data_IF_817847280601
#
_entry.id   IF_817847280601
#
_cell.length_a   1.000
_cell.length_b   1.000
_cell.length_c   1.000
_cell.angle_alpha   90.00
_cell.angle_beta   90.00
_cell.angle_gamma   90.00
#
_symmetry.space_group_name_H-M   'P 1'
#
loop_
_entity.id
_entity.type
_entity.pdbx_description
1 polymer ?
#
# COMPACT_ATOMS: atom_id res chain seq x y z
N UNK A 1 -14.60 -15.68 6.13
CA UNK A 1 -13.74 -15.04 6.89
C UNK A 1 -12.86 -14.05 6.36
N UNK A 2 -12.23 -14.25 5.09
CA UNK A 2 -11.61 -13.24 4.55
C UNK A 2 -12.88 -12.45 3.43
N UNK A 3 -13.34 -13.08 2.53
CA UNK A 3 -14.71 -12.51 1.83
C UNK A 3 -15.37 -11.68 3.08
N UNK A 4 -15.77 -12.01 4.51
CA UNK A 4 -16.93 -11.26 4.91
C UNK A 4 -16.05 -9.88 5.61
N UNK A 5 -14.39 -9.86 5.57
CA UNK A 5 -13.94 -8.97 6.27
C UNK A 5 -13.86 -8.38 5.14
N UNK A 6 -13.29 -8.56 3.65
CA UNK A 6 -13.38 -7.32 2.61
C UNK A 6 -15.14 -7.00 2.11
N UNK A 7 -16.01 -7.58 2.76
CA UNK A 7 -17.56 -7.19 2.66
C UNK A 7 -17.69 -5.87 3.46
N UNK A 8 -17.29 -6.54 4.80
CA UNK A 8 -17.71 -5.28 5.66
C UNK A 8 -16.68 -3.77 5.79
N UNK A 9 -15.41 -4.18 5.31
CA UNK A 9 -14.19 -2.92 5.27
C UNK A 9 -15.03 -1.92 4.78
N UNK A 10 -14.22 -0.76 4.91
CA UNK A 10 -14.82 0.72 4.32
C UNK A 10 -14.28 0.95 3.13
N UNK A 11 -14.62 1.66 2.16
CA UNK A 11 -14.57 1.67 0.66
C UNK A 11 -12.69 2.32 0.62
N UNK A 12 -12.73 3.59 1.80
CA UNK A 12 -11.34 4.10 1.97
C UNK A 12 -9.97 3.00 2.57
N UNK A 13 -10.49 2.16 3.40
CA UNK A 13 -9.49 1.10 3.89
C UNK A 13 -9.19 0.36 2.41
N UNK A 14 -10.04 -0.22 1.76
CA UNK A 14 -10.11 -0.60 0.73
C UNK A 14 -9.01 -0.13 -0.01
N UNK A 15 -9.97 0.95 -0.90
CA UNK A 15 -8.90 1.82 -1.78
C UNK A 15 -7.43 2.35 -0.61
N UNK A 16 -7.21 2.63 -0.09
CA UNK A 16 -5.76 2.58 0.71
C UNK A 16 -4.82 1.26 0.70
N UNK A 17 -5.53 -0.01 0.86
CA UNK A 17 -4.91 -0.95 0.91
C UNK A 17 -4.12 -1.75 -0.58
N UNK A 18 -5.55 -1.37 -1.66
CA UNK A 18 -5.35 -2.07 -3.13
C UNK A 18 -4.67 -0.54 -3.58
N UNK A 19 -4.67 1.01 -3.58
CA UNK A 19 -3.64 1.18 -4.10
C UNK A 19 -1.61 1.22 -3.39
N UNK A 20 -1.86 0.43 -2.11
CA UNK A 20 -0.70 0.54 -1.85
C UNK A 20 -0.11 -0.69 -2.41
N UNK A 21 -1.11 -1.75 -2.60
CA UNK A 21 -0.36 -2.46 -3.11
C UNK A 21 -0.03 -2.66 -4.21
N UNK A 22 -0.88 -1.92 -5.58
CA UNK A 22 -0.37 -1.32 -6.74
C UNK A 22 0.70 -0.53 -6.79
N UNK A 23 1.03 0.51 -5.62
CA UNK A 23 2.15 1.30 -5.46
C UNK A 23 3.62 0.21 -5.20
N UNK A 24 3.43 -0.15 -4.56
CA UNK A 24 4.50 -1.50 -4.17
C UNK A 24 4.97 -2.31 -5.20
N UNK A 25 3.71 -2.77 -6.11
CA UNK A 25 4.05 -3.54 -7.22
C UNK A 25 4.36 -2.86 -8.35
N UNK A 26 4.04 -1.72 -8.60
CA UNK A 26 4.87 -0.62 -9.82
C UNK A 26 6.23 -0.30 -9.58
N UNK A 27 6.59 -0.02 -7.90
CA UNK A 27 7.90 0.36 -7.52
C UNK A 27 9.10 -1.02 -7.76
N UNK A 28 8.38 -2.80 -7.47
CA UNK A 28 9.10 -3.59 -7.59
C UNK A 28 9.38 -3.72 -9.71
N UNK A 29 8.59 -3.54 -10.12
CA UNK A 29 8.51 -3.50 -12.14
C UNK A 29 9.55 -2.62 -11.97
N UNK A 30 9.77 -1.67 -11.83
CA UNK A 30 10.93 -0.82 -11.86
C UNK A 30 11.98 -1.10 -11.67
N UNK A 31 12.06 -1.60 -10.35
CA UNK A 31 13.42 -1.65 -9.87
C UNK A 31 13.98 -2.85 -10.71
N UNK A 32 13.28 -3.80 -11.03
CA UNK A 32 13.56 -4.91 -11.79
C UNK A 32 14.53 -4.62 -13.16
N UNK A 33 13.36 -3.52 -14.22
CA UNK A 33 13.76 -2.98 -15.17
C UNK A 33 15.04 -1.55 -14.73
N UNK A 34 15.69 -1.15 -13.99
CA UNK A 34 16.22 -0.41 -13.22
C UNK A 34 17.49 -1.52 -13.71
N UNK A 35 17.76 -2.04 -12.53
CA UNK A 35 18.70 -3.62 -12.26
C UNK A 35 19.22 -4.15 -13.37
N UNK A 36 18.22 -4.72 -14.46
CA UNK A 36 18.34 -4.99 -15.96
C UNK A 36 18.91 -4.26 -16.76
N UNK A 37 19.00 -2.69 -16.85
CA UNK A 37 19.61 -1.76 -17.66
C UNK A 37 20.63 -1.34 -16.93
N UNK A 38 20.70 -1.55 -15.72
CA UNK A 38 22.12 -0.60 -14.78
C UNK A 38 21.80 0.57 -15.03
N UNK A 39 20.80 1.28 -14.15
CA UNK A 39 20.09 2.75 -14.52
C UNK A 39 19.80 2.36 -13.47
N UNK A 40 20.96 3.38 -12.42
CA UNK A 40 21.12 3.55 -10.93
C UNK A 40 19.88 5.16 -10.84
N UNK A 41 19.55 5.77 -11.74
CA UNK A 41 18.44 7.13 -11.54
C UNK A 41 17.07 6.15 -11.39
N UNK A 42 16.91 5.44 -12.25
CA UNK A 42 15.50 4.56 -12.12
C UNK A 42 15.51 3.34 -11.02
N UNK A 43 16.62 3.18 -10.35
CA UNK A 43 16.94 2.25 -8.91
C UNK A 43 16.23 3.43 -8.40
N UNK A 44 16.83 4.69 -7.56
CA UNK A 44 16.38 5.45 -6.83
C UNK A 44 15.30 6.04 -6.66
N UNK A 45 14.41 6.10 -8.58
CA UNK A 45 12.93 6.60 -8.49
C UNK A 45 12.08 5.48 -7.96
N UNK A 46 12.85 4.12 -8.45
CA UNK A 46 11.69 2.54 -7.91
C UNK A 46 11.96 2.64 -5.98
N UNK A 47 12.81 2.86 -5.42
CA UNK A 47 13.01 3.16 -4.15
C UNK A 47 11.75 4.36 -3.50
N UNK A 48 11.90 5.31 -3.92
CA UNK A 48 10.90 6.53 -3.71
C UNK A 48 9.35 5.66 -3.71
N UNK A 49 9.35 5.05 -4.72
CA UNK A 49 7.86 4.42 -5.33
C UNK A 49 7.46 3.41 -4.28
N UNK A 50 8.39 2.44 -3.94
CA UNK A 50 8.03 1.51 -2.81
C UNK A 50 7.75 2.08 -1.51
N UNK A 51 8.80 2.81 -1.27
CA UNK A 51 8.57 3.77 0.27
C UNK A 51 7.29 4.35 0.01
N UNK A 52 7.14 5.34 -0.87
CA UNK A 52 5.28 6.34 -1.20
C UNK A 52 4.55 5.10 -0.77
N UNK A 53 4.50 3.41 -1.72
CA UNK A 53 3.59 2.62 -1.63
C UNK A 53 3.43 2.09 0.19
N UNK A 54 4.76 1.76 0.65
CA UNK A 54 4.50 1.39 2.62
C UNK A 54 4.27 1.78 3.04
N UNK A 55 4.41 3.72 2.97
CA UNK A 55 3.86 5.05 3.72
C UNK A 55 2.48 4.83 3.49
N UNK A 56 1.91 4.90 2.82
CA UNK A 56 0.41 4.57 2.10
C UNK A 56 -0.13 2.74 2.75
N UNK A 57 0.44 2.06 2.79
CA UNK A 57 0.49 0.89 3.55
C UNK A 57 -0.12 1.01 4.60
N UNK A 58 1.23 1.79 5.55
CA UNK A 58 0.91 2.07 7.23
C UNK A 58 -0.39 2.71 7.45
N UNK A 59 -0.47 4.12 6.62
CA UNK A 59 -1.82 4.64 7.06
C UNK A 59 -2.99 3.87 6.78
N UNK A 60 -3.30 3.01 5.81
CA UNK A 60 -3.96 1.52 5.95
C UNK A 60 -4.88 1.43 6.84
N UNK A 61 -3.51 0.62 7.51
CA UNK A 61 -3.29 0.23 9.07
C UNK A 61 -3.61 0.90 9.99
N UNK A 62 -3.13 2.32 10.22
CA UNK A 62 -3.67 3.55 10.88
C UNK A 62 -5.10 3.74 11.07
N UNK A 63 -5.31 4.26 9.96
CA UNK A 63 -6.96 3.83 9.17
C UNK A 63 -7.83 2.63 9.83
N UNK A 64 -7.62 1.60 9.40
CA UNK A 64 -8.30 0.33 10.32
C UNK A 64 -8.15 0.66 11.72
N UNK A 65 -7.64 0.62 12.62
CA UNK A 65 -7.20 1.04 13.80
C UNK A 65 -7.82 1.88 14.19
N UNK A 66 -8.20 2.85 13.49
CA UNK A 66 -9.11 4.35 14.16
C UNK A 66 -10.74 3.73 14.19
N UNK A 67 -11.42 2.84 12.41
CA UNK A 67 -12.57 2.15 13.11
C UNK A 67 -12.60 1.84 13.31
N UNK A 68 -11.77 0.74 14.07
CA UNK A 68 -12.05 -0.46 14.93
C UNK A 68 -12.80 0.23 16.39
N UNK A 69 -11.56 1.46 16.59
CA UNK A 69 -11.20 2.11 17.92
C UNK A 69 -12.43 2.90 17.95
N UNK A 70 -13.29 4.06 17.01
CA UNK A 70 -14.52 3.90 16.93
C UNK A 70 -15.49 3.32 17.38
N UNK A 71 -15.61 2.15 16.75
CA UNK A 71 -16.67 1.25 16.74
C UNK A 71 -16.72 -0.06 18.37
N UNK A 72 -15.53 0.28 19.51
CA UNK A 72 -15.76 0.43 20.28
C UNK A 72 -16.30 1.30 21.76
N UNK A 73 -16.19 2.67 20.91
CA UNK A 73 -16.87 3.80 21.72
C UNK A 73 -18.61 4.15 21.68
N UNK A 74 -19.44 2.99 21.23
CA UNK A 74 -20.64 2.38 21.30
C UNK A 74 -21.06 2.05 22.13
#
# INVERSE_FOLDING_TARGET
>A
MLNEFWATASTAYKALVFSAMGLIAVGIILNIVANTSQNQGLAMASLAVIGAGLVLHVVGLIYRGQQIRKGYKK
#
